data_IF_571816588854
#
_entry.id   IF_571816588854
#
_cell.length_a   1.000
_cell.length_b   1.000
_cell.length_c   1.000
_cell.angle_alpha   90.00
_cell.angle_beta   90.00
_cell.angle_gamma   90.00
#
_symmetry.space_group_name_H-M   'P 1'
#
loop_
_entity.id
_entity.type
_entity.pdbx_description
1 polymer ?
#
# COMPACT_ATOMS: atom_id res chain seq x y z
N UNK A 1 -11.14 -6.01 -0.76
CA UNK A 1 -11.83 -4.72 -1.51
C UNK A 1 -11.98 -4.86 -3.39
N UNK A 2 -12.91 -4.58 -3.77
CA UNK A 2 -12.58 -4.98 -5.58
C UNK A 2 -11.36 -4.19 -6.06
N UNK A 3 -11.07 -4.38 -7.00
CA UNK A 3 -10.27 -3.44 -7.74
C UNK A 3 -10.14 -3.74 -9.46
N UNK A 4 -9.91 -2.71 -10.23
CA UNK A 4 -10.77 -2.38 -11.59
C UNK A 4 -10.03 -3.23 -12.86
N UNK A 5 -10.56 -3.80 -13.41
CA UNK A 5 -10.24 -4.90 -14.44
C UNK A 5 -9.85 -6.36 -14.23
N UNK A 6 -10.19 -6.49 -12.61
CA UNK A 6 -9.66 -8.09 -12.25
C UNK A 6 -10.62 -8.71 -11.50
N UNK A 7 -10.96 -10.00 -11.88
CA UNK A 7 -12.15 -10.77 -11.41
C UNK A 7 -11.00 -10.79 -9.71
N UNK A 8 -11.64 -10.84 -8.44
CA UNK A 8 -11.21 -11.18 -7.23
C UNK A 8 -10.86 -10.34 -5.86
N UNK A 9 -11.00 -10.31 -4.81
CA UNK A 9 -10.86 -9.08 -4.15
C UNK A 9 -9.06 -9.26 -3.53
N UNK A 10 -8.67 -8.11 -2.87
CA UNK A 10 -8.04 -8.08 -2.29
C UNK A 10 -7.53 -7.17 -0.65
N UNK A 11 -7.29 -7.25 0.23
CA UNK A 11 -7.44 -6.02 1.26
C UNK A 11 -6.08 -5.19 1.37
N UNK A 12 -7.02 -3.87 1.49
CA UNK A 12 -6.13 -2.81 1.16
C UNK A 12 -6.24 -1.94 3.01
N UNK A 13 -5.21 -0.97 3.15
CA UNK A 13 -5.08 -0.44 3.88
C UNK A 13 -6.30 1.14 4.06
N UNK A 14 -6.65 0.53 5.39
CA UNK A 14 -7.77 1.63 6.00
C UNK A 14 -7.68 2.80 6.56
N UNK A 15 -6.04 2.00 7.63
CA UNK A 15 -5.46 2.90 8.49
C UNK A 15 -3.86 2.46 8.59
N UNK A 16 -3.04 3.58 9.38
CA UNK A 16 -1.67 2.85 9.24
C UNK A 16 -1.27 3.98 10.45
N UNK A 17 -0.06 3.96 11.13
CA UNK A 17 0.75 4.58 12.19
C UNK A 17 2.11 4.18 12.20
N UNK A 18 2.88 4.78 12.89
CA UNK A 18 4.25 5.01 12.82
C UNK A 18 4.96 4.12 11.17
N UNK A 19 4.35 4.50 10.26
CA UNK A 19 4.84 4.11 8.64
C UNK A 19 4.76 4.93 7.78
N UNK A 20 5.73 5.17 6.78
CA UNK A 20 5.19 6.32 6.31
C UNK A 20 4.16 4.97 4.73
N UNK A 21 2.90 5.78 4.36
CA UNK A 21 2.09 5.35 3.41
C UNK A 21 2.53 4.90 2.24
N UNK A 22 3.51 5.70 1.60
CA UNK A 22 3.91 6.13 0.64
C UNK A 22 5.93 5.79 0.90
N UNK A 23 6.47 4.56 -0.14
CA UNK A 23 7.70 4.82 -0.58
C UNK A 23 7.59 5.76 -1.79
N UNK A 24 8.69 6.91 -1.40
CA UNK A 24 8.79 7.90 -2.72
C UNK A 24 9.97 7.34 -3.45
N UNK A 25 9.82 6.77 -5.11
CA UNK A 25 11.36 6.47 -5.30
C UNK A 25 11.35 7.92 -6.50
N UNK A 26 10.76 8.98 -6.46
CA UNK A 26 11.28 10.07 -7.30
C UNK A 26 12.62 10.87 -6.70
N UNK A 27 13.39 10.34 -7.51
CA UNK A 27 14.70 11.28 -8.03
C UNK A 27 15.82 9.94 -7.72
N UNK A 28 14.76 8.87 -7.19
CA UNK A 28 16.33 7.68 -6.88
C UNK A 28 16.88 7.41 -8.77
N UNK A 29 17.73 6.45 -8.79
CA UNK A 29 18.23 5.85 -9.86
C UNK A 29 17.79 4.63 -10.00
N UNK A 30 17.55 4.07 -11.72
CA UNK A 30 17.16 2.83 -11.33
C UNK A 30 18.67 1.92 -11.65
N UNK A 31 18.86 0.55 -11.92
CA UNK A 31 19.98 -0.21 -12.87
C UNK A 31 20.47 0.35 -14.11
N UNK A 32 19.85 1.20 -14.99
CA UNK A 32 20.42 1.76 -15.87
C UNK A 32 21.34 3.38 -15.67
N UNK A 33 20.93 3.77 -14.62
CA UNK A 33 21.25 5.19 -14.13
C UNK A 33 20.27 6.33 -14.24
N UNK A 34 18.83 5.67 -14.71
CA UNK A 34 18.09 6.66 -15.11
C UNK A 34 17.28 7.08 -14.08
N UNK A 35 16.88 8.45 -13.84
CA UNK A 35 16.27 9.05 -13.20
C UNK A 35 14.51 8.94 -12.96
N UNK A 36 13.82 7.90 -11.70
CA UNK A 36 12.55 8.02 -11.62
C UNK A 36 11.49 9.36 -11.78
N UNK A 37 10.90 9.27 -12.57
CA UNK A 37 9.87 10.69 -12.45
C UNK A 37 8.80 10.23 -11.47
N UNK A 38 8.22 9.26 -11.45
CA UNK A 38 6.74 8.91 -11.35
C UNK A 38 6.74 7.92 -10.22
N UNK A 39 7.64 7.30 -9.73
CA UNK A 39 7.45 6.13 -8.88
C UNK A 39 7.05 6.14 -7.43
N UNK A 40 6.06 5.71 -7.00
CA UNK A 40 5.69 5.36 -6.08
C UNK A 40 4.94 4.33 -5.39
N UNK A 41 5.73 3.73 -4.23
CA UNK A 41 4.48 2.41 -4.25
C UNK A 41 3.98 2.58 -2.82
N UNK A 42 2.87 2.14 -2.58
CA UNK A 42 1.72 2.47 -1.40
C UNK A 42 2.24 1.33 -0.49
N UNK A 43 3.03 1.02 0.13
CA UNK A 43 3.29 0.35 0.78
C UNK A 43 2.30 -0.52 1.97
N UNK A 44 1.51 0.46 2.69
CA UNK A 44 0.46 -0.08 3.32
C UNK A 44 -0.22 -0.76 2.62
N UNK A 45 -0.63 -0.42 1.82
CA UNK A 45 -2.04 -1.70 0.75
C UNK A 45 -0.91 -2.85 0.09
N UNK A 46 0.27 -2.90 0.11
CA UNK A 46 0.98 -4.11 -0.10
C UNK A 46 1.13 -5.21 1.21
N UNK A 47 1.02 -4.13 2.14
CA UNK A 47 1.37 -5.00 3.32
C UNK A 47 0.07 -5.57 3.93
N UNK A 48 -0.97 -5.20 3.50
CA UNK A 48 -2.06 -4.91 3.81
C UNK A 48 -2.79 -6.29 2.96
N UNK A 49 -2.52 -6.62 1.38
CA UNK A 49 -2.56 -7.34 0.56
C UNK A 49 -2.30 -8.82 0.82
N UNK A 50 -0.91 -8.48 1.41
CA UNK A 50 0.43 -9.81 1.64
C UNK A 50 -0.57 -10.29 3.20
N UNK A 51 -1.10 -9.71 4.48
CA UNK A 51 -1.52 -9.91 5.16
C UNK A 51 -3.11 -10.87 5.15
N UNK A 52 -3.74 -10.72 3.97
CA UNK A 52 -4.50 -11.31 3.45
C UNK A 52 -4.28 -13.39 3.46
N UNK A 53 -3.16 -13.57 2.95
CA UNK A 53 -2.57 -14.53 2.77
C UNK A 53 -2.52 -15.81 3.80
N UNK A 54 -2.38 -14.73 5.17
CA UNK A 54 -2.34 -15.03 6.80
C UNK A 54 -3.55 -15.31 7.01
N UNK A 55 -4.13 -13.90 7.19
CA UNK A 55 -6.09 -14.03 8.23
C UNK A 55 -6.78 -14.82 7.38
N UNK A 56 -6.55 -15.08 6.28
CA UNK A 56 -7.78 -15.41 5.52
C UNK A 56 -8.74 -14.42 5.16
N UNK A 57 -9.95 -14.50 4.69
CA UNK A 57 -11.23 -13.93 4.92
C UNK A 57 -12.65 -14.76 4.95
N UNK A 58 -12.78 -15.95 5.53
CA UNK A 58 -14.00 -16.25 5.70
C UNK A 58 -13.57 -17.21 7.44
N UNK A 59 -13.59 -18.41 7.73
CA UNK A 59 -13.58 -19.04 8.51
C UNK A 59 -12.07 -19.42 9.65
N UNK A 60 -11.33 -18.92 8.87
CA UNK A 60 -9.54 -19.14 9.25
C UNK A 60 -9.94 -18.62 10.67
N UNK A 61 -10.39 -17.42 11.32
CA UNK A 61 -10.29 -17.24 12.90
C UNK A 61 -9.17 -16.31 12.96
N UNK A 62 -8.32 -16.20 12.07
CA UNK A 62 -7.13 -15.09 12.47
C UNK A 62 -7.25 -13.88 12.21
N UNK A 63 -7.12 -12.89 13.05
CA UNK A 63 -7.96 -11.69 13.27
C UNK A 63 -6.41 -10.77 13.11
N UNK A 64 -5.51 -10.74 12.82
CA UNK A 64 -4.03 -10.36 12.62
C UNK A 64 -2.98 -11.23 12.06
N UNK A 65 -1.91 -10.65 11.79
CA UNK A 65 -0.18 -10.94 11.01
C UNK A 65 0.78 -10.02 11.11
N UNK A 66 1.90 -11.05 11.86
CA UNK A 66 3.05 -10.00 11.91
C UNK A 66 3.97 -10.29 10.59
N UNK A 67 4.19 -8.92 9.82
CA UNK A 67 5.33 -9.00 8.84
C UNK A 67 6.90 -7.96 9.60
N UNK A 68 7.55 -9.53 9.03
CA UNK A 68 8.97 -8.97 9.65
C UNK A 68 9.77 -9.08 8.88
N UNK A 69 11.05 -7.98 9.16
CA UNK A 69 12.03 -7.67 7.94
C UNK A 69 11.75 -6.75 6.80
N UNK A 70 10.81 -6.53 6.83
CA UNK A 70 10.74 -5.11 6.06
C UNK A 70 10.85 -3.81 6.36
N UNK A 71 12.09 -3.19 5.80
CA UNK A 71 12.43 -1.83 5.50
C UNK A 71 11.43 -0.71 5.27
N UNK A 72 11.22 0.22 6.35
CA UNK A 72 9.85 1.13 6.06
C UNK A 72 10.75 2.51 6.51
N UNK A 73 10.05 3.59 6.07
CA UNK A 73 10.68 4.82 6.63
C UNK A 73 9.29 5.07 7.85
N UNK A 74 9.55 5.64 8.91
CA UNK A 74 8.92 6.31 9.80
C UNK A 74 7.68 7.28 9.58
N UNK A 75 6.95 7.23 10.02
CA UNK A 75 5.92 8.63 9.47
C UNK A 75 4.98 8.63 10.62
N UNK A 76 3.69 9.96 10.65
CA UNK A 76 2.83 10.48 11.06
C UNK A 76 1.51 10.55 10.74
N UNK A 77 2.01 10.26 9.16
CA UNK A 77 0.80 10.56 7.62
C UNK A 77 0.08 9.09 8.02
N UNK A 78 -1.31 9.30 8.11
CA UNK A 78 -2.20 8.00 7.89
C UNK A 78 -2.65 7.73 6.32
N UNK A 79 -3.41 6.86 6.18
CA UNK A 79 -3.74 6.69 4.95
C UNK A 79 -4.50 8.05 4.24
N UNK A 80 -5.15 8.60 4.75
CA UNK A 80 -6.00 9.68 3.70
C UNK A 80 -4.17 10.67 3.00
N UNK A 81 -3.36 10.67 3.37
CA UNK A 81 -2.53 11.43 2.14
C UNK A 81 -2.26 10.92 1.31
N UNK A 82 -2.58 9.36 0.73
CA UNK A 82 -2.79 8.49 -0.59
C UNK A 82 -3.98 8.32 -0.56
N UNK A 83 -4.87 9.05 -0.21
CA UNK A 83 -6.42 9.23 -1.03
C UNK A 83 -6.22 9.84 -1.92
N UNK A 84 -6.61 9.58 -3.34
CA UNK A 84 -6.62 10.67 -4.49
C UNK A 84 -6.98 11.66 -4.40
N UNK A 85 -7.13 13.25 -4.23
CA UNK A 85 -8.31 14.39 -4.43
C UNK A 85 -9.02 14.40 -5.06
N UNK A 86 -10.37 14.51 -4.88
CA UNK A 86 -11.60 14.72 -5.68
C UNK A 86 -11.30 15.82 -7.07
N UNK A 87 -10.16 16.66 -7.15
CA UNK A 87 -10.02 17.11 -8.18
C UNK A 87 -8.96 16.65 -9.06
N UNK A 88 -8.68 14.94 -9.52
CA UNK A 88 -8.05 14.17 -9.77
C UNK A 88 -8.66 13.00 -9.69
N UNK A 89 -10.00 13.12 -9.26
CA UNK A 89 -10.40 11.50 -9.67
C UNK A 89 -11.02 11.65 -10.73
N UNK A 90 -11.18 10.81 -11.59
CA UNK A 90 -11.70 10.61 -12.91
C UNK A 90 -12.64 9.33 -12.98
N UNK A 91 -12.61 8.61 -12.18
CA UNK A 91 -13.36 7.26 -11.91
C UNK A 91 -14.79 7.63 -11.16
N UNK A 92 -14.92 8.00 -10.15
CA UNK A 92 -15.79 8.25 -9.03
C UNK A 92 -16.40 10.46 -9.49
#
# INVERSE_FOLDING_TARGET
FDRPFRIGQVNMAIGCSGIAPLKDLRGTRDLYGYVLRFKRIAVVDELAAASELVTGSSSEGVIGSLIKGYEYDFSELGVRSILRPRKRELFL
#
